data_IF_362815331892
#
_entry.id   IF_362815331892
#
_cell.length_a   1.000
_cell.length_b   1.000
_cell.length_c   1.000
_cell.angle_alpha   90.00
_cell.angle_beta   90.00
_cell.angle_gamma   90.00
#
_symmetry.space_group_name_H-M   'P 1'
#
loop_
_entity.id
_entity.type
_entity.pdbx_description
1 polymer ?
#
# COMPACT_ATOMS: atom_id res chain seq x y z
N UNK A 1 -14.57 5.02 36.41
CA UNK A 1 -14.61 6.34 35.20
C UNK A 1 -14.69 6.58 33.90
N UNK A 2 -15.41 6.27 33.02
CA UNK A 2 -15.46 5.92 31.64
C UNK A 2 -15.90 7.65 31.30
N UNK A 3 -15.21 8.16 30.71
CA UNK A 3 -15.55 9.25 29.87
C UNK A 3 -16.20 8.65 28.14
N UNK A 4 -17.07 8.32 27.98
CA UNK A 4 -18.02 8.72 26.89
C UNK A 4 -17.70 9.94 26.39
N UNK A 5 -17.04 9.80 25.00
CA UNK A 5 -16.83 10.68 24.22
C UNK A 5 -17.92 10.83 23.09
N UNK A 6 -19.00 11.68 23.07
CA UNK A 6 -20.03 11.82 22.24
C UNK A 6 -19.77 11.73 20.76
N UNK A 7 -20.05 10.79 19.96
CA UNK A 7 -19.98 11.04 18.32
C UNK A 7 -20.36 11.92 18.02
N UNK A 8 -21.25 13.30 18.51
CA UNK A 8 -22.01 14.24 18.10
C UNK A 8 -21.66 15.13 18.04
N UNK A 9 -20.03 15.50 18.04
CA UNK A 9 -19.74 17.09 17.96
C UNK A 9 -18.47 17.27 16.59
N UNK A 10 -19.28 16.26 15.52
CA UNK A 10 -18.47 16.25 14.17
C UNK A 10 -19.83 16.58 13.69
N UNK A 11 -20.30 17.98 13.84
CA UNK A 11 -21.18 18.59 13.01
C UNK A 11 -21.39 18.25 11.47
N UNK A 12 -21.97 17.17 11.34
CA UNK A 12 -22.38 16.26 10.09
C UNK A 12 -24.06 16.13 9.78
N UNK A 13 -24.72 16.92 10.07
CA UNK A 13 -26.27 16.73 9.97
C UNK A 13 -26.60 17.76 9.63
N UNK A 14 -26.52 18.50 8.13
CA UNK A 14 -27.82 19.03 7.67
C UNK A 14 -27.31 19.78 6.13
N UNK A 15 -27.14 19.25 4.93
CA UNK A 15 -26.89 19.06 4.14
C UNK A 15 -27.92 19.22 3.12
N UNK A 16 -28.54 20.50 3.04
CA UNK A 16 -29.95 20.92 1.99
C UNK A 16 -28.82 20.80 0.63
N UNK A 17 -29.44 20.74 -0.83
CA UNK A 17 -28.53 20.40 -1.96
C UNK A 17 -28.76 21.98 -2.79
N UNK A 18 -27.88 22.94 -2.24
CA UNK A 18 -26.59 23.52 -3.19
C UNK A 18 -25.75 23.89 -2.80
N UNK A 19 -24.87 24.05 -3.85
CA UNK A 19 -23.17 23.89 -3.87
C UNK A 19 -22.14 22.87 -3.12
N UNK A 20 -22.42 21.97 -3.33
CA UNK A 20 -21.76 21.22 -1.90
C UNK A 20 -20.64 20.58 -3.01
N UNK A 21 -20.68 19.49 -3.81
CA UNK A 21 -20.10 18.95 -5.00
C UNK A 21 -18.86 19.42 -4.88
N UNK A 22 -18.68 21.14 -5.29
CA UNK A 22 -17.29 21.57 -5.35
C UNK A 22 -16.36 21.31 -4.09
N UNK A 23 -16.69 21.46 -2.98
CA UNK A 23 -16.79 21.22 -1.83
C UNK A 23 -16.10 20.28 -1.18
N UNK A 24 -16.84 18.42 -1.43
CA UNK A 24 -16.98 17.73 -1.44
C UNK A 24 -15.25 17.10 -2.26
N UNK A 25 -15.49 17.46 -3.11
CA UNK A 25 -13.72 17.06 -4.42
C UNK A 25 -13.35 17.60 -3.54
N UNK A 26 -12.58 18.99 -3.32
CA UNK A 26 -11.53 19.90 -2.68
C UNK A 26 -11.21 19.38 -1.30
N UNK A 27 -12.09 18.66 -0.79
CA UNK A 27 -12.18 18.01 0.88
C UNK A 27 -11.55 16.52 0.72
N UNK A 28 -11.73 15.61 -0.96
CA UNK A 28 -11.22 14.62 -0.97
C UNK A 28 -10.00 14.64 -1.70
N UNK A 29 -9.66 15.93 -2.51
CA UNK A 29 -7.90 16.05 -3.07
C UNK A 29 -7.14 16.41 -1.93
N UNK A 30 -7.33 17.47 -0.90
CA UNK A 30 -7.12 17.55 0.59
C UNK A 30 -6.90 15.99 1.57
N UNK A 31 -7.65 15.02 1.11
CA UNK A 31 -7.29 14.22 2.04
C UNK A 31 -6.47 13.23 1.39
N UNK A 32 -6.06 13.29 -0.10
CA UNK A 32 -5.25 12.04 -1.34
C UNK A 32 -3.99 13.21 -1.02
N UNK A 33 -3.53 14.26 -0.84
CA UNK A 33 -2.42 14.65 0.06
C UNK A 33 -1.98 14.40 0.93
N UNK A 34 -3.01 14.57 2.14
CA UNK A 34 -2.54 14.45 3.45
C UNK A 34 -2.30 12.25 3.39
N UNK A 35 -3.05 11.44 2.64
CA UNK A 35 -2.75 10.14 2.46
C UNK A 35 -1.13 10.10 2.25
N UNK A 36 -0.37 11.08 1.35
CA UNK A 36 0.67 11.22 0.50
C UNK A 36 1.67 11.39 1.01
N UNK A 37 1.29 12.68 2.12
CA UNK A 37 2.68 13.52 2.49
C UNK A 37 2.57 13.39 4.45
N UNK A 38 1.55 13.14 4.75
CA UNK A 38 1.49 13.27 5.94
C UNK A 38 1.77 12.32 7.05
N UNK A 39 1.99 12.54 8.30
CA UNK A 39 2.51 11.99 9.56
C UNK A 39 1.70 10.50 9.55
N UNK A 40 2.13 9.20 10.28
CA UNK A 40 1.03 7.81 10.25
C UNK A 40 -0.29 8.12 10.40
N UNK A 41 -0.46 8.86 11.31
CA UNK A 41 -1.58 9.43 12.34
C UNK A 41 -2.84 10.27 11.71
N UNK A 42 -1.79 11.30 10.45
CA UNK A 42 -2.65 11.82 9.59
C UNK A 42 -2.89 10.94 8.54
N UNK A 43 -2.28 10.38 7.89
CA UNK A 43 -2.39 9.27 7.11
C UNK A 43 -3.35 8.15 7.40
N UNK A 44 -3.75 7.72 8.18
CA UNK A 44 -4.45 6.81 9.05
C UNK A 44 -5.91 7.46 8.47
N UNK A 45 -6.44 8.56 8.94
CA UNK A 45 -7.34 9.45 9.90
C UNK A 45 -7.99 9.86 8.05
N UNK A 46 -6.83 10.06 6.80
CA UNK A 46 -7.25 10.94 5.62
C UNK A 46 -7.80 9.15 4.55
N UNK A 47 -6.95 8.47 5.27
CA UNK A 47 -7.52 6.76 4.29
C UNK A 47 -8.79 6.35 5.00
N UNK A 48 -8.82 6.64 6.50
CA UNK A 48 -10.42 6.09 6.71
C UNK A 48 -11.59 6.85 6.27
N UNK A 49 -11.44 8.26 6.24
CA UNK A 49 -12.24 9.10 5.57
C UNK A 49 -12.73 9.21 3.97
N UNK A 50 -11.71 8.51 3.26
CA UNK A 50 -11.06 8.58 2.08
C UNK A 50 -12.02 7.17 1.57
N UNK A 51 -12.08 6.32 2.44
CA UNK A 51 -12.64 4.94 2.57
C UNK A 51 -13.83 4.92 2.91
N UNK A 52 -14.60 5.83 3.90
CA UNK A 52 -16.03 6.08 3.95
C UNK A 52 -16.27 6.70 3.02
N UNK A 53 -16.26 7.98 2.43
CA UNK A 53 -16.48 8.60 1.30
C UNK A 53 -17.29 7.61 0.42
N UNK A 54 -16.25 6.80 -0.29
CA UNK A 54 -16.35 5.46 -1.31
C UNK A 54 -17.47 4.87 -1.12
N UNK A 55 -16.90 4.44 0.92
CA UNK A 55 -18.14 3.24 0.57
C UNK A 55 -19.67 3.80 0.84
N UNK A 56 -19.60 5.03 1.17
CA UNK A 56 -21.16 5.45 1.88
C UNK A 56 -21.88 6.45 0.29
N UNK A 57 -21.30 6.75 -0.36
CA UNK A 57 -22.30 6.70 -1.64
C UNK A 57 -21.24 7.25 -2.81
N UNK A 58 -20.55 6.20 -3.52
CA UNK A 58 -20.02 6.52 -4.67
C UNK A 58 -20.63 7.25 -5.84
N UNK A 59 -21.91 7.02 -5.58
CA UNK A 59 -22.86 7.34 -6.95
C UNK A 59 -22.52 9.27 -6.81
N UNK A 60 -22.51 9.76 -5.90
CA UNK A 60 -22.36 11.13 -5.70
C UNK A 60 -21.15 11.59 -5.90
N UNK A 61 -20.14 10.84 -5.65
CA UNK A 61 -18.81 11.33 -6.43
C UNK A 61 -18.61 11.51 -8.03
N UNK A 62 -17.68 12.48 -8.17
CA UNK A 62 -17.50 12.39 -10.07
C UNK A 62 -16.73 11.45 -10.25
N UNK A 63 -17.08 10.56 -11.27
CA UNK A 63 -16.39 9.50 -11.60
C UNK A 63 -14.80 9.86 -11.80
N UNK A 64 -14.49 11.00 -11.87
CA UNK A 64 -13.07 11.12 -12.20
C UNK A 64 -11.93 11.24 -10.44
N UNK A 65 -12.93 11.63 -9.67
CA UNK A 65 -12.29 11.50 -8.29
C UNK A 65 -12.70 10.70 -7.76
N UNK A 66 -13.65 9.79 -7.86
CA UNK A 66 -13.61 8.26 -7.42
C UNK A 66 -12.66 7.48 -7.96
N UNK A 67 -12.15 7.86 -8.96
CA UNK A 67 -10.95 7.32 -9.51
C UNK A 67 -9.70 7.73 -8.83
N UNK A 68 -9.41 8.72 -9.08
CA UNK A 68 -8.16 9.37 -8.14
C UNK A 68 -7.87 8.91 -6.44
N UNK A 69 -9.23 8.78 -6.24
CA UNK A 69 -9.08 7.98 -4.10
C UNK A 69 -8.81 6.61 -4.40
N UNK A 70 -9.53 5.92 -5.68
CA UNK A 70 -9.34 4.65 -5.53
C UNK A 70 -7.59 4.28 -5.80
N UNK A 71 -7.28 5.08 -6.83
CA UNK A 71 -5.59 4.75 -7.04
C UNK A 71 -5.12 5.57 -5.98
N UNK A 72 -5.58 6.43 -5.32
CA UNK A 72 -4.71 6.70 -3.37
C UNK A 72 -4.47 5.60 -2.92
N UNK A 73 -5.52 4.61 -2.65
CA UNK A 73 -6.07 4.01 -1.58
C UNK A 73 -4.97 2.33 -2.26
N UNK A 74 -4.59 2.42 -3.40
CA UNK A 74 -4.22 1.37 -3.90
C UNK A 74 -2.75 1.59 -3.88
N UNK A 75 -2.12 2.95 -4.16
CA UNK A 75 -0.90 2.95 -3.52
C UNK A 75 -0.49 2.95 -1.80
N UNK A 76 -1.82 3.32 -1.20
CA UNK A 76 -1.54 3.04 0.21
C UNK A 76 -1.68 1.77 0.92
N UNK A 77 -1.95 0.76 -0.38
CA UNK A 77 -2.29 -0.90 0.09
C UNK A 77 -0.16 -1.48 0.24
N UNK A 78 0.40 -0.59 -0.74
CA UNK A 78 1.94 -0.66 -0.58
C UNK A 78 2.70 0.10 0.53
N UNK A 79 2.21 0.40 1.05
CA UNK A 79 2.84 1.70 1.79
C UNK A 79 4.07 0.94 2.97
N UNK A 80 4.58 1.48 3.15
CA UNK A 80 5.84 0.90 4.30
C UNK A 80 5.41 0.58 5.65
N UNK A 81 4.14 1.60 6.14
CA UNK A 81 3.51 0.96 7.81
C UNK A 81 2.84 -0.16 7.48
N UNK A 82 2.67 -1.21 8.09
CA UNK A 82 1.79 -2.59 7.63
C UNK A 82 0.49 -2.25 8.04
N UNK A 83 0.41 -1.61 9.03
CA UNK A 83 -1.08 -1.07 9.45
C UNK A 83 -2.14 -0.59 8.36
N UNK A 84 -1.13 0.71 7.97
CA UNK A 84 -1.94 1.68 6.82
C UNK A 84 -2.07 0.27 5.70
N UNK A 85 -0.95 -0.17 5.04
CA UNK A 85 -1.28 -1.39 4.32
C UNK A 85 -2.63 -2.11 4.29
N UNK A 86 -2.55 -2.93 5.22
CA UNK A 86 -3.38 -3.66 5.77
C UNK A 86 -4.83 -2.84 5.94
N UNK A 87 -5.25 -1.89 6.16
CA UNK A 87 -6.28 -0.98 6.58
C UNK A 87 -6.49 -0.42 5.00
N UNK A 88 -5.75 0.02 4.07
CA UNK A 88 -6.02 -0.01 2.85
C UNK A 88 -6.73 -1.39 1.93
N UNK A 89 -5.54 -2.66 2.32
CA UNK A 89 -6.51 -3.48 1.11
C UNK A 89 -7.92 -4.14 2.05
N UNK A 90 -7.93 -4.35 3.05
CA UNK A 90 -9.61 -4.61 3.89
C UNK A 90 -10.57 -3.48 3.22
N UNK A 91 -10.74 -2.05 3.03
CA UNK A 91 -11.05 -1.05 2.64
C UNK A 91 -11.17 -1.04 1.23
N UNK A 92 -10.26 -1.45 0.51
CA UNK A 92 -10.75 -1.78 -0.95
C UNK A 92 -11.70 -2.74 -1.30
N UNK A 93 -11.54 -3.77 -0.31
CA UNK A 93 -12.41 -5.01 -0.97
C UNK A 93 -13.84 -4.02 -0.48
N UNK A 94 -14.29 -3.39 0.20
CA UNK A 94 -15.33 -2.64 1.07
C UNK A 94 -15.72 -1.88 -0.38
N UNK A 95 -14.72 -1.12 -0.74
CA UNK A 95 -14.68 0.34 -2.17
C UNK A 95 -15.42 -1.03 -3.33
N UNK A 96 -15.30 -2.07 -3.57
CA UNK A 96 -15.56 -2.83 -4.48
C UNK A 96 -16.73 -3.02 -4.16
N UNK A 97 -17.06 -3.81 -3.08
CA UNK A 97 -18.58 -3.94 -3.01
C UNK A 97 -19.34 -2.88 -3.01
N UNK A 98 -19.28 -1.40 -2.15
CA UNK A 98 -20.01 -0.91 -2.88
C UNK A 98 -20.31 0.16 -4.37
N UNK A 99 -19.45 -0.09 -4.87
CA UNK A 99 -19.29 0.13 -6.44
C UNK A 99 -19.98 -0.64 -7.14
N UNK A 100 -20.02 -1.93 -6.91
CA UNK A 100 -21.14 -2.64 -6.96
C UNK A 100 -22.52 -2.69 -6.83
N UNK A 101 -23.08 -2.53 -5.54
CA UNK A 101 -23.86 -1.65 -5.01
C UNK A 101 -24.55 -0.89 -5.46
N UNK A 102 -23.97 -0.02 -6.15
CA UNK A 102 -24.40 1.57 -6.42
C UNK A 102 -24.40 1.17 -8.23
N UNK A 103 -23.84 0.01 -8.66
CA UNK A 103 -23.72 -0.18 -10.40
C UNK A 103 -23.28 0.93 -11.15
N UNK A 104 -21.64 1.37 -10.20
CA UNK A 104 -21.20 2.05 -10.95
C UNK A 104 -19.42 1.24 -11.48
N UNK A 105 -19.98 0.79 -12.59
CA UNK A 105 -19.54 -0.67 -13.54
C UNK A 105 -17.97 0.17 -13.43
N UNK A 106 -17.72 1.07 -14.30
CA UNK A 106 -16.55 1.51 -14.94
C UNK A 106 -15.44 1.33 -12.93
N UNK A 107 -15.92 2.10 -12.73
CA UNK A 107 -15.25 2.37 -11.08
C UNK A 107 -15.05 0.75 -10.56
N UNK A 108 -16.17 0.10 -10.50
CA UNK A 108 -16.04 -1.66 -10.19
C UNK A 108 -15.01 -2.40 -10.96
N UNK A 109 -15.10 -2.20 -12.04
CA UNK A 109 -13.85 -2.68 -12.79
C UNK A 109 -12.68 -2.15 -12.69
N UNK A 110 -12.33 -0.89 -12.15
CA UNK A 110 -11.23 -0.55 -11.44
C UNK A 110 -10.83 -1.11 -10.40
N UNK A 111 -11.65 -1.20 -9.36
CA UNK A 111 -12.06 -1.80 -8.09
C UNK A 111 -10.98 -3.21 -8.29
N UNK A 112 -11.78 -4.04 -8.49
CA UNK A 112 -11.13 -5.51 -9.65
C UNK A 112 -9.92 -5.11 -9.23
N UNK A 113 -9.28 -4.74 -10.89
CA UNK A 113 -8.16 -4.90 -11.36
C UNK A 113 -7.07 -4.14 -9.67
N UNK A 114 -7.34 -3.25 -9.03
CA UNK A 114 -6.53 -2.42 -7.97
C UNK A 114 -6.25 -4.13 -6.46
N UNK A 115 -7.71 -4.49 -6.31
CA UNK A 115 -7.59 -5.55 -5.54
C UNK A 115 -6.87 -6.68 -6.01
N UNK A 116 -6.79 -6.93 -7.42
CA UNK A 116 -5.87 -8.21 -7.48
C UNK A 116 -4.79 -7.96 -7.63
N UNK A 117 -4.23 -6.50 -7.81
CA UNK A 117 -2.94 -5.96 -7.88
C UNK A 117 -2.46 -5.74 -6.63
N UNK A 118 -3.18 -5.35 -5.71
CA UNK A 118 -3.21 -5.60 -3.88
C UNK A 118 -2.52 -7.36 -3.80
N UNK A 119 -3.53 -8.22 -3.62
CA UNK A 119 -3.19 -9.21 -3.52
C UNK A 119 -2.23 -10.11 -3.98
N UNK A 120 -2.02 -9.93 -4.99
CA UNK A 120 -1.17 -10.61 -5.86
C UNK A 120 -0.13 -10.41 -5.68
N UNK A 121 0.54 -9.15 -5.16
CA UNK A 121 1.94 -8.20 -4.72
C UNK A 121 2.21 -8.60 -3.31
N UNK A 122 1.13 -9.11 -2.62
CA UNK A 122 1.37 -9.49 -1.06
C UNK A 122 1.30 -10.88 -0.21
N UNK A 123 1.09 -11.90 -1.94
CA UNK A 123 1.04 -13.12 -1.49
C UNK A 123 1.93 -13.68 -0.45
N UNK A 124 2.88 -13.24 -0.61
CA UNK A 124 4.31 -13.77 0.71
C UNK A 124 4.13 -13.61 2.28
N UNK A 125 3.09 -12.26 2.44
CA UNK A 125 2.81 -12.20 3.71
C UNK A 125 1.22 -11.88 4.37
N UNK A 126 0.29 -11.76 3.47
CA UNK A 126 -0.66 -11.99 4.39
C UNK A 126 -1.86 -12.92 5.02
N UNK A 127 -1.73 -12.19 6.05
CA UNK A 127 -2.53 -13.55 6.64
C UNK A 127 -3.82 -14.26 6.65
N UNK A 128 -4.06 -15.37 6.50
CA UNK A 128 -5.37 -15.91 6.13
C UNK A 128 -6.33 -15.37 6.67
N UNK A 129 -6.65 -14.51 7.69
CA UNK A 129 -7.32 -13.73 7.56
C UNK A 129 -8.08 -12.45 6.53
N UNK A 130 -6.78 -11.94 5.93
CA UNK A 130 -7.15 -10.94 4.94
C UNK A 130 -7.71 -12.09 3.26
N UNK A 131 -7.32 -12.85 2.61
CA UNK A 131 -7.93 -13.86 1.99
C UNK A 131 -9.38 -13.78 2.41
N UNK A 132 -9.55 -14.57 3.65
CA UNK A 132 -11.00 -15.24 3.83
C UNK A 132 -12.07 -14.17 3.60
N UNK A 133 -11.77 -12.92 4.22
CA UNK A 133 -12.29 -11.15 4.27
C UNK A 133 -12.31 -10.82 2.65
N UNK A 134 -11.50 -11.29 1.97
CA UNK A 134 -11.29 -10.77 0.53
C UNK A 134 -12.55 -11.80 -0.05
N UNK A 135 -12.10 -13.29 0.05
CA UNK A 135 -13.30 -14.24 -0.92
C UNK A 135 -14.86 -13.58 -0.19
N UNK A 136 -15.00 -13.26 1.20
CA UNK A 136 -16.44 -12.94 1.56
C UNK A 136 -16.67 -11.66 0.93
N UNK A 137 -16.12 -10.70 0.73
CA UNK A 137 -16.87 -9.57 0.17
C UNK A 137 -16.38 -9.29 -1.82
N UNK A 138 -15.99 -10.33 -2.24
CA UNK A 138 -16.13 -10.39 -3.32
C UNK A 138 -16.78 -11.55 -3.57
N UNK A 139 -17.54 -12.32 -2.98
CA UNK A 139 -18.93 -13.09 -3.10
C UNK A 139 -19.71 -11.94 -3.20
N UNK A 140 -20.07 -11.33 -2.41
CA UNK A 140 -20.88 -10.08 -2.20
C UNK A 140 -20.92 -9.22 -3.45
N UNK A 141 -20.13 -8.68 -3.75
CA UNK A 141 -19.97 -8.04 -4.95
C UNK A 141 -20.08 -8.89 -6.20
N UNK A 142 -19.93 -10.05 -5.89
CA UNK A 142 -20.33 -10.97 -7.69
C UNK A 142 -21.91 -10.59 -7.43
N UNK A 143 -22.58 -11.13 -6.06
CA UNK A 143 -23.90 -11.06 -6.09
C UNK A 143 -24.47 -9.70 -6.75
N UNK A 144 -23.99 -8.78 -6.58
CA UNK A 144 -24.62 -7.52 -6.75
C UNK A 144 -24.17 -6.95 -8.35
N UNK A 145 -23.15 -8.15 -8.96
CA UNK A 145 -22.93 -7.47 -10.34
C UNK A 145 -23.27 -8.13 -11.49
N UNK A 146 -24.05 -9.85 -10.96
CA UNK A 146 -24.34 -10.77 -11.60
C UNK A 146 -26.00 -10.45 -12.24
N UNK A 147 -26.72 -9.42 -11.62
CA UNK A 147 -28.10 -9.12 -11.88
C UNK A 147 -27.86 -8.22 -13.08
N UNK A 148 -26.94 -7.87 -13.45
CA UNK A 148 -27.29 -6.89 -14.40
C UNK A 148 -25.47 -7.06 -15.33
N UNK A 149 -25.42 -7.82 -16.41
CA UNK A 149 -23.84 -7.19 -17.14
C UNK A 149 -23.81 -6.48 -17.88
N UNK A 150 -23.17 -5.10 -17.01
CA UNK A 150 -22.30 -3.87 -17.95
C UNK A 150 -21.06 -3.61 -17.13
N UNK A 151 -20.51 -4.88 -16.06
CA UNK A 151 -19.05 -4.77 -15.65
C UNK A 151 -18.67 -5.72 -17.17
N UNK A 152 -17.14 -5.32 -17.34
CA UNK A 152 -16.70 -5.72 -18.40
C UNK A 152 -16.20 -7.37 -18.06
N UNK A 153 -16.42 -8.09 -19.16
CA UNK A 153 -16.35 -9.75 -18.80
C UNK A 153 -15.25 -10.22 -18.66
N UNK A 154 -14.24 -9.36 -18.46
CA UNK A 154 -12.98 -9.88 -18.26
C UNK A 154 -12.43 -9.54 -15.91
N UNK A 155 -13.13 -8.55 -16.28
CA UNK A 155 -13.33 -7.86 -15.03
C UNK A 155 -14.31 -9.10 -13.93
N UNK A 156 -15.40 -8.87 -14.94
CA UNK A 156 -16.16 -10.09 -14.07
C UNK A 156 -15.77 -11.35 -13.56
N UNK A 157 -14.92 -12.33 -14.40
CA UNK A 157 -14.10 -13.55 -14.66
C UNK A 157 -13.51 -13.60 -13.59
N UNK A 158 -12.72 -12.44 -13.73
CA UNK A 158 -11.32 -11.99 -12.25
C UNK A 158 -12.07 -12.11 -11.19
N UNK A 159 -13.08 -10.99 -10.80
CA UNK A 159 -13.95 -11.25 -9.21
C UNK A 159 -14.63 -12.56 -9.11
N UNK A 160 -14.93 -13.78 -9.93
CA UNK A 160 -14.58 -14.72 -9.96
C UNK A 160 -13.96 -15.96 -8.99
N UNK A 161 -12.73 -15.57 -9.62
CA UNK A 161 -11.68 -15.97 -9.47
C UNK A 161 -11.14 -15.26 -7.73
N UNK A 162 -11.26 -14.59 -7.61
CA UNK A 162 -10.93 -13.72 -5.99
C UNK A 162 -12.19 -14.46 -5.06
N UNK A 163 -13.31 -14.25 -5.53
CA UNK A 163 -14.32 -14.73 -4.87
C UNK A 163 -13.79 -16.84 -4.04
N UNK A 164 -13.47 -17.24 -5.25
CA UNK A 164 -12.55 -18.79 -5.45
C UNK A 164 -11.56 -18.59 -4.49
N UNK A 165 -10.59 -17.50 -3.79
CA UNK A 165 -9.50 -17.36 -3.52
C UNK A 165 -8.25 -17.69 -4.57
N UNK A 166 -8.69 -17.38 -6.20
CA UNK A 166 -7.73 -17.91 -6.92
C UNK A 166 -7.21 -16.06 -7.51
N UNK A 167 -6.02 -16.00 -6.81
CA UNK A 167 -5.51 -14.36 -7.26
C UNK A 167 -4.58 -14.38 -7.51
N UNK A 168 -3.89 -15.69 -8.51
CA UNK A 168 -2.94 -15.81 -9.48
C UNK A 168 -3.63 -15.87 -10.54
N UNK A 169 -5.29 -16.71 -10.51
CA UNK A 169 -6.05 -16.78 -11.68
C UNK A 169 -6.35 -15.46 -12.40
N UNK A 170 -7.31 -14.70 -11.33
CA UNK A 170 -7.69 -13.14 -11.71
C UNK A 170 -6.45 -12.36 -11.97
N UNK A 171 -5.01 -12.60 -11.42
CA UNK A 171 -4.39 -11.60 -12.15
C UNK A 171 -3.89 -12.09 -13.95
N UNK A 172 -4.16 -13.27 -14.15
CA UNK A 172 -3.93 -13.59 -15.41
C UNK A 172 -4.99 -13.29 -16.38
N UNK A 173 -6.34 -13.18 -15.82
CA UNK A 173 -7.40 -13.09 -16.51
C UNK A 173 -7.25 -11.21 -17.03
N UNK A 174 -6.18 -10.70 -16.17
CA UNK A 174 -6.79 -8.95 -16.12
C UNK A 174 -5.06 -8.75 -17.20
N UNK A 175 -4.17 -9.65 -17.14
CA UNK A 175 -3.46 -9.63 -17.89
C UNK A 175 -3.51 -8.58 -19.42
N UNK A 176 -2.70 -7.38 -19.89
CA UNK A 176 -3.05 -7.38 -20.96
C UNK A 176 -2.92 -8.25 -22.26
N UNK A 177 -3.36 -8.66 -23.45
CA UNK A 177 -3.40 -9.42 -24.03
C UNK A 177 -1.81 -9.36 -24.94
N UNK A 178 -1.11 -8.20 -24.75
CA UNK A 178 0.01 -7.91 -25.47
C UNK A 178 1.67 -8.92 -24.57
N UNK A 179 0.88 -9.37 -23.48
CA UNK A 179 1.90 -10.20 -22.69
C UNK A 179 0.90 -11.33 -22.69
N UNK A 180 0.04 -12.27 -23.10
CA UNK A 180 -0.44 -13.23 -23.46
C UNK A 180 -0.20 -14.33 -23.98
N UNK A 181 1.49 -14.06 -24.57
CA UNK A 181 1.64 -14.92 -25.78
C UNK A 181 2.93 -15.95 -25.18
N UNK A 182 3.32 -15.36 -23.33
CA UNK A 182 4.18 -16.54 -22.80
C UNK A 182 3.50 -17.97 -22.13
N UNK A 183 2.74 -17.98 -21.87
CA UNK A 183 1.77 -19.37 -21.09
C UNK A 183 0.53 -19.58 -21.91
N UNK A 184 0.64 -20.12 -23.20
CA UNK A 184 -0.77 -21.40 -22.60
C UNK A 184 0.18 -22.71 -23.39
N UNK A 185 0.03 -23.60 -22.30
CA UNK A 185 0.43 -25.08 -23.49
C UNK A 185 -0.94 -25.07 -24.41
N UNK A 186 -1.48 -24.85 -25.25
CA UNK A 186 -2.70 -25.38 -25.93
C UNK A 186 -3.17 -26.80 -25.86
N UNK A 187 -4.21 -27.17 -25.59
CA UNK A 187 -4.96 -28.28 -25.57
C UNK A 187 -4.84 -29.16 -27.04
N UNK A 188 -4.23 -29.30 -27.15
CA UNK A 188 -3.96 -30.09 -28.53
C UNK A 188 -4.70 -31.59 -28.62
N UNK A 189 -5.87 -30.94 -29.41
CA UNK A 189 -6.58 -31.94 -30.32
C UNK A 189 -6.00 -31.83 -31.57
N UNK A 190 -5.44 -32.43 -32.65
CA UNK A 190 -5.29 -32.79 -33.68
C UNK A 190 -5.15 -31.31 -34.68
N UNK A 191 -3.67 -31.32 -35.14
CA UNK A 191 -3.24 -30.57 -36.61
C UNK A 191 -1.86 -30.30 -36.61
N UNK A 192 -0.66 -30.79 -37.13
CA UNK A 192 0.31 -30.04 -37.96
C UNK A 192 0.71 -29.08 -36.97
N UNK A 193 1.81 -30.04 -36.58
CA UNK A 193 3.10 -29.29 -36.10
C UNK A 193 4.14 -28.44 -37.11
N UNK A 194 3.80 -26.76 -37.44
CA UNK A 194 4.50 -25.94 -37.98
C UNK A 194 5.68 -25.70 -36.77
N UNK A 195 6.89 -26.17 -36.51
CA UNK A 195 8.15 -26.08 -35.67
C UNK A 195 8.46 -24.28 -36.34
N UNK A 196 7.84 -23.18 -35.93
CA UNK A 196 8.18 -21.90 -35.75
C UNK A 196 9.37 -22.03 -34.91
N UNK A 197 10.46 -21.68 -35.61
CA UNK A 197 11.89 -21.45 -34.63
C UNK A 197 11.54 -20.33 -34.11
N UNK A 198 11.53 -19.94 -33.02
CA UNK A 198 12.15 -18.79 -32.37
C UNK A 198 13.08 -17.54 -32.67
N UNK A 199 12.69 -16.73 -33.56
CA UNK A 199 13.74 -15.51 -33.95
C UNK A 199 14.42 -15.23 -32.89
N UNK A 200 16.14 -14.86 -33.54
CA UNK A 200 16.86 -14.59 -32.76
C UNK A 200 16.91 -13.22 -32.12
N UNK A 201 16.15 -12.32 -32.42
CA UNK A 201 16.51 -11.08 -32.06
C UNK A 201 15.87 -10.91 -30.89
N UNK A 202 14.57 -11.59 -30.34
CA UNK A 202 13.86 -11.62 -28.90
C UNK A 202 15.09 -12.46 -27.82
N UNK A 203 15.83 -13.09 -28.14
CA UNK A 203 16.77 -13.52 -26.90
C UNK A 203 17.74 -12.64 -26.17
N UNK A 204 18.32 -11.73 -26.94
CA UNK A 204 19.28 -10.51 -26.87
C UNK A 204 17.98 -9.83 -25.68
N UNK A 205 17.24 -9.40 -26.28
CA UNK A 205 16.42 -8.31 -25.53
C UNK A 205 16.21 -8.62 -23.87
N UNK A 206 15.24 -10.07 -24.13
CA UNK A 206 15.33 -10.93 -22.74
C UNK A 206 16.91 -10.83 -21.88
N UNK A 207 18.17 -11.08 -22.74
CA UNK A 207 19.64 -11.12 -21.94
C UNK A 207 19.69 -9.80 -20.95
N UNK A 208 19.46 -8.56 -22.30
CA UNK A 208 19.60 -7.37 -21.91
C UNK A 208 18.82 -6.65 -20.25
N UNK A 209 17.76 -7.29 -20.61
CA UNK A 209 17.08 -7.00 -19.48
C UNK A 209 17.41 -7.65 -17.88
N UNK A 210 17.79 -8.72 -18.38
CA UNK A 210 18.04 -9.46 -16.98
C UNK A 210 19.54 -8.81 -16.42
N UNK A 211 20.26 -8.50 -17.67
CA UNK A 211 21.49 -7.78 -16.90
C UNK A 211 21.39 -6.16 -16.35
N UNK A 212 20.44 -5.84 -16.57
CA UNK A 212 19.77 -4.53 -16.25
C UNK A 212 19.47 -4.64 -14.71
N UNK A 213 18.47 -5.43 -14.28
CA UNK A 213 18.07 -6.03 -13.42
C UNK A 213 18.96 -6.29 -12.22
N UNK A 214 19.85 -7.29 -12.62
CA UNK A 214 21.26 -7.46 -12.07
C UNK A 214 22.07 -6.64 -11.17
N UNK A 215 22.22 -5.12 -12.79
CA UNK A 215 22.65 -4.30 -12.08
C UNK A 215 22.47 -3.68 -11.37
N UNK A 216 20.67 -3.00 -11.27
CA UNK A 216 20.39 -2.34 -10.16
C UNK A 216 20.26 -3.03 -9.29
N UNK A 217 20.12 -4.13 -8.59
CA UNK A 217 20.30 -5.03 -7.72
C UNK A 217 22.25 -4.34 -6.58
N UNK A 218 22.73 -5.15 -7.63
CA UNK A 218 24.11 -4.95 -7.20
C UNK A 218 24.28 -3.53 -6.90
N UNK A 219 24.14 -2.24 -7.71
CA UNK A 219 23.64 -1.11 -7.03
C UNK A 219 22.90 -0.33 -5.81
N UNK A 220 21.93 -1.15 -5.57
CA UNK A 220 21.32 -1.14 -4.31
C UNK A 220 22.16 -1.83 -3.11
N UNK A 221 22.49 -2.68 -3.26
CA UNK A 221 23.05 -3.44 -2.53
C UNK A 221 24.56 -2.93 -1.67
N UNK A 222 25.45 -2.24 -2.73
CA UNK A 222 26.28 -1.58 -2.53
C UNK A 222 25.65 0.02 -1.68
N UNK A 223 24.48 0.83 -2.37
CA UNK A 223 24.18 1.56 -1.58
C UNK A 223 23.67 1.43 0.30
N UNK A 224 23.04 0.67 -0.02
CA UNK A 224 22.94 -0.32 1.82
C UNK A 224 23.55 -0.34 2.42
N UNK A 225 25.03 -1.33 1.79
CA UNK A 225 26.52 -0.89 2.45
C UNK A 225 27.03 0.08 2.85
N UNK A 226 27.24 1.03 2.51
CA UNK A 226 27.80 2.34 2.48
C UNK A 226 26.68 3.22 3.50
N UNK A 227 25.40 2.95 3.35
CA UNK A 227 24.63 3.37 4.74
C UNK A 227 25.28 2.72 5.76
N UNK A 228 24.75 1.10 5.76
CA UNK A 228 25.37 0.64 6.87
C UNK A 228 27.10 1.16 7.69
N UNK A 229 27.82 1.06 6.88
CA UNK A 229 29.07 1.74 7.06
C UNK A 229 29.29 3.03 8.10
N UNK A 230 28.32 3.83 7.22
CA UNK A 230 28.13 5.38 7.63
C UNK A 230 27.54 5.33 8.97
N UNK A 231 26.89 4.56 9.35
CA UNK A 231 26.09 4.33 10.69
C UNK A 231 26.85 3.63 11.40
N UNK A 232 27.47 2.73 11.25
CA UNK A 232 28.61 2.16 12.04
C UNK A 232 29.92 3.13 12.50
N UNK A 233 29.86 3.90 11.48
CA UNK A 233 31.35 5.00 11.84
C UNK A 233 30.68 6.27 12.78
N UNK A 234 29.13 6.63 12.54
CA UNK A 234 28.19 7.71 13.59
C UNK A 234 28.60 7.18 14.85
N UNK A 235 28.16 5.51 15.03
CA UNK A 235 28.16 4.81 16.54
C UNK A 235 29.17 4.84 16.80
N UNK A 236 30.41 4.47 16.42
CA UNK A 236 32.11 4.14 16.63
C UNK A 236 32.06 6.13 17.33
N UNK A 237 31.66 7.02 16.71
CA UNK A 237 32.27 8.21 16.86
C UNK A 237 31.32 8.54 18.22
N UNK A 238 30.11 8.35 18.42
CA UNK A 238 29.58 8.80 19.46
C UNK A 238 30.11 7.40 20.92
N UNK A 239 30.31 6.39 20.78
CA UNK A 239 31.14 5.79 22.24
C UNK A 239 32.34 6.61 21.87
N UNK A 240 33.16 6.92 21.25
CA UNK A 240 34.60 7.89 21.66
C UNK A 240 34.47 9.15 22.58
N UNK A 241 33.32 9.29 21.76
CA UNK A 241 32.90 10.98 22.44
C UNK A 241 32.24 10.84 23.84
N UNK A 242 31.41 9.89 24.22
CA UNK A 242 30.91 9.46 25.61
C UNK A 242 32.61 9.10 26.08
N UNK A 243 33.28 7.89 26.03
CA UNK A 243 34.16 7.81 26.84
C UNK A 243 35.40 9.13 27.19
N UNK A 244 35.46 9.91 26.09
CA UNK A 244 36.12 11.15 26.47
C UNK A 244 35.27 11.94 27.68
N UNK A 245 34.24 12.15 27.49
CA UNK A 245 33.46 12.59 28.46
C UNK A 245 33.69 12.22 29.73
N UNK A 246 33.28 10.83 29.53
CA UNK A 246 34.00 10.34 31.04
C UNK A 246 34.39 10.09 31.88
N UNK A 247 35.75 10.08 30.92
CA UNK A 247 37.35 10.03 31.19
C UNK A 247 37.56 11.86 31.82
N UNK A 248 37.17 13.04 30.76
CA UNK A 248 37.30 14.54 31.66
C UNK A 248 35.94 14.49 32.97
N UNK A 249 35.32 13.80 33.26
CA UNK A 249 34.38 13.81 34.49
C UNK A 249 35.05 13.19 35.78
N UNK A 250 35.72 12.26 35.43
CA UNK A 250 36.47 11.25 36.29
C UNK A 250 37.44 12.68 36.87
N UNK A 251 38.06 12.57 35.86
CA UNK A 251 39.45 13.98 36.28
C UNK A 251 38.79 15.24 37.03
N UNK A 252 37.45 15.30 36.54
CA UNK A 252 36.95 16.80 37.29
C UNK A 252 36.64 16.57 38.59
N UNK A 253 36.33 14.95 38.95
CA UNK A 253 36.23 14.36 40.30
C UNK A 253 36.79 14.58 41.15
N UNK A 254 38.13 13.45 40.63
CA UNK A 254 39.50 13.39 41.46
C UNK A 254 39.56 14.89 41.67
N UNK A 255 39.88 16.00 41.17
CA UNK A 255 40.43 17.22 41.28
C UNK A 255 39.45 17.60 42.04
N UNK A 256 37.83 17.61 42.59
CA UNK A 256 37.81 18.15 43.10
C UNK A 256 37.52 17.85 44.64
N UNK A 257 37.86 16.22 45.10
CA UNK A 257 38.17 15.45 46.12
C UNK A 257 39.36 16.12 46.76
N UNK A 258 40.28 16.15 45.50
CA UNK A 258 41.87 16.51 46.07
C UNK A 258 42.10 18.47 46.69
N UNK A 259 41.55 19.15 46.02
CA UNK A 259 41.01 20.63 46.53
C UNK A 259 40.24 20.43 47.99
N UNK A 260 39.20 20.11 48.12
CA UNK A 260 38.52 19.75 49.19
C UNK A 260 39.58 19.40 50.11
N UNK A 261 39.75 18.07 50.04
CA UNK A 261 41.02 17.67 50.80
C UNK A 261 41.90 18.43 51.47
N UNK A 262 42.89 19.23 50.67
CA UNK A 262 43.62 20.59 50.89
C UNK A 262 42.87 21.84 51.65
N UNK A 263 41.47 21.91 51.63
CA UNK A 263 41.23 23.33 52.42
C UNK A 263 40.80 23.21 53.76
N UNK A 264 40.80 21.58 54.09
CA UNK A 264 40.46 20.86 55.36
C UNK A 264 41.75 20.92 55.87
N UNK A 265 43.11 21.47 55.37
CA UNK A 265 44.48 20.88 56.36
C UNK A 265 44.99 22.06 57.00
N UNK A 266 44.52 23.10 56.45
CA UNK A 266 44.74 24.95 56.55
C UNK A 266 43.68 25.51 57.61
N UNK A 267 42.96 24.32 58.32
CA UNK A 267 42.09 25.61 59.51
C UNK A 267 41.93 24.62 60.40
N UNK A 268 43.55 23.95 60.87
CA UNK A 268 43.16 23.06 62.52
C UNK A 268 44.57 24.20 62.87
#
# INVERSE_FOLDING_TARGET
MASHLDARECGLLSMEPSSDDVQIDDLLRAQVVRLEVGTISVRISALTFLLDALCRDVSVLREEMARDVIEACLRACRDQAPNIARLARFGMFKVLRACAESKAHRLAALAVKCVVFASVEHESSDDDETRSHAAVECRKALRNTSIMSLLAETSHRALRLLADGDHRGAARVLRPETMRDDASPSTVMGGAITLSTPRPRMLTARQRTLQDIQRARSKRLKADAEIAAQQKQASEETERREREFERRATIARASYLTTTSQLSTTTG
#
